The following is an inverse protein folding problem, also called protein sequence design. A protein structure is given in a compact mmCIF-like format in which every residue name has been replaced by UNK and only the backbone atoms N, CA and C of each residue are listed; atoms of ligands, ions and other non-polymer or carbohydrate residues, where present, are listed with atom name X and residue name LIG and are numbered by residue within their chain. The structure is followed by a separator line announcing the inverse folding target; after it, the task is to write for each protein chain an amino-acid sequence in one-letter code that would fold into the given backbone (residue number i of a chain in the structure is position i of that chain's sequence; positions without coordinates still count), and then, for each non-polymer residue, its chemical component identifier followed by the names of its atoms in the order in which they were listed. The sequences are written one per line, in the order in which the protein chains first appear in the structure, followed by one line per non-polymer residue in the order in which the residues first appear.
data_IF_522931953993
#
_entry.id   IF_522931953993
#
_cell.length_a   1.000
_cell.length_b   1.000
_cell.length_c   1.000
_cell.angle_alpha   90.00
_cell.angle_beta   90.00
_cell.angle_gamma   90.00
#
_symmetry.space_group_name_H-M   'P 1'
#
loop_
_entity.id
_entity.type
_entity.pdbx_description
1 polymer ?
#
# COMPACT_ATOMS: atom_id res chain seq x y z
N UNK A 1 -78.68 54.96 24.79
CA UNK A 1 -78.52 54.57 25.64
C UNK A 1 -78.52 52.98 24.62
N UNK A 2 -77.45 52.45 24.65
CA UNK A 2 -76.96 50.79 24.12
C UNK A 2 -75.70 50.20 24.90
N UNK A 3 -76.10 49.24 25.19
CA UNK A 3 -75.15 48.33 26.49
C UNK A 3 -74.17 48.13 25.24
N UNK A 4 -72.60 48.00 26.51
CA UNK A 4 -71.65 47.51 26.62
C UNK A 4 -71.46 46.15 26.23
N UNK A 5 -70.85 45.72 25.09
CA UNK A 5 -70.51 43.83 24.86
C UNK A 5 -68.79 44.25 25.61
N UNK A 6 -68.39 43.60 26.21
CA UNK A 6 -66.97 43.20 26.64
C UNK A 6 -66.55 41.64 26.23
N UNK A 7 -66.01 41.84 25.09
CA UNK A 7 -65.61 40.51 24.81
C UNK A 7 -64.14 40.35 26.10
N UNK A 8 -64.38 39.33 26.71
CA UNK A 8 -63.62 38.67 27.58
C UNK A 8 -62.79 37.90 26.82
N UNK A 9 -61.28 37.97 26.25
CA UNK A 9 -60.66 37.05 25.86
C UNK A 9 -60.38 36.04 26.67
N UNK A 10 -60.74 34.87 26.72
CA UNK A 10 -60.05 33.76 27.27
C UNK A 10 -58.27 33.62 27.76
N UNK A 11 -57.98 33.73 28.38
CA UNK A 11 -56.71 33.40 28.54
C UNK A 11 -56.42 31.84 28.29
N UNK A 12 -55.67 31.47 27.27
CA UNK A 12 -54.88 30.32 27.38
C UNK A 12 -54.76 29.61 28.69
N UNK A 13 -54.92 28.24 28.69
CA UNK A 13 -55.01 27.64 30.21
C UNK A 13 -52.64 27.69 30.46
N UNK A 14 -52.39 27.92 31.30
CA UNK A 14 -50.79 27.61 31.31
C UNK A 14 -50.75 26.00 31.04
N UNK A 15 -49.47 26.10 29.91
CA UNK A 15 -49.03 24.70 29.73
C UNK A 15 -47.77 25.07 30.63
N UNK A 16 -47.95 23.94 31.82
CA UNK A 16 -46.57 24.28 32.56
C UNK A 16 -46.86 22.98 32.11
N UNK A 17 -44.59 22.47 32.44
CA UNK A 17 -44.10 21.32 32.90
C UNK A 17 -43.81 20.52 31.35
N UNK A 18 -44.55 20.30 30.53
CA UNK A 18 -44.06 19.55 29.03
C UNK A 18 -42.95 19.79 28.36
N UNK A 19 -43.18 21.32 27.75
CA UNK A 19 -42.07 21.94 26.86
C UNK A 19 -41.00 21.57 27.16
N UNK A 20 -40.12 21.92 28.41
CA UNK A 20 -38.95 21.21 28.76
C UNK A 20 -38.30 19.87 28.86
N UNK A 21 -39.01 18.95 28.77
CA UNK A 21 -38.48 17.61 28.30
C UNK A 21 -38.82 17.06 27.03
N UNK A 22 -39.90 18.00 26.40
CA UNK A 22 -39.60 17.39 24.83
C UNK A 22 -38.79 18.08 23.83
N UNK A 23 -38.24 19.77 24.32
CA UNK A 23 -36.89 19.88 24.57
C UNK A 23 -36.04 19.21 24.29
N UNK A 24 -35.62 18.63 25.79
CA UNK A 24 -34.21 17.81 26.03
C UNK A 24 -34.38 16.66 25.38
N UNK A 25 -35.59 15.97 25.22
CA UNK A 25 -35.94 15.01 23.95
C UNK A 25 -35.44 15.19 22.69
N UNK A 26 -35.59 16.33 22.03
CA UNK A 26 -35.30 16.63 21.12
C UNK A 26 -34.06 16.77 20.89
N UNK A 27 -32.98 17.59 21.94
CA UNK A 27 -31.74 18.20 21.87
C UNK A 27 -30.86 16.31 22.45
N UNK A 28 -31.58 15.56 22.62
CA UNK A 28 -31.19 14.19 23.02
C UNK A 28 -30.38 13.46 21.77
N UNK A 29 -31.67 13.36 20.95
CA UNK A 29 -32.07 12.86 19.47
C UNK A 29 -30.94 13.62 18.43
N UNK A 30 -30.93 15.04 18.36
CA UNK A 30 -30.10 15.68 17.90
C UNK A 30 -28.39 15.13 17.72
N UNK A 31 -28.45 15.51 18.87
CA UNK A 31 -26.65 15.02 19.93
C UNK A 31 -26.40 13.77 19.40
N UNK A 32 -27.26 12.47 19.65
CA UNK A 32 -27.30 11.27 19.04
C UNK A 32 -26.95 10.96 17.36
N UNK A 33 -28.25 11.45 16.54
CA UNK A 33 -27.60 11.30 15.46
C UNK A 33 -26.22 12.40 14.84
N UNK A 34 -26.09 13.55 15.80
CA UNK A 34 -24.59 14.45 15.46
C UNK A 34 -23.87 12.83 15.90
N UNK A 35 -23.58 12.66 16.94
CA UNK A 35 -22.37 11.49 17.34
C UNK A 35 -22.03 10.38 16.17
N UNK A 36 -23.03 9.85 16.12
CA UNK A 36 -23.39 8.56 14.85
C UNK A 36 -22.59 9.14 13.92
N UNK A 37 -22.82 10.32 13.09
CA UNK A 37 -22.30 11.07 11.35
C UNK A 37 -20.85 10.78 12.13
N UNK A 38 -20.18 11.69 13.13
CA UNK A 38 -19.29 12.27 13.48
C UNK A 38 -18.24 10.56 13.12
N UNK A 39 -18.99 9.49 13.90
CA UNK A 39 -18.00 8.22 14.40
C UNK A 39 -17.94 7.86 12.87
N UNK A 40 -18.75 7.82 11.75
CA UNK A 40 -19.04 7.46 10.48
C UNK A 40 -17.81 8.42 9.86
N UNK A 41 -17.92 9.21 9.80
CA UNK A 41 -16.25 10.08 9.06
C UNK A 41 -15.43 10.17 9.56
N UNK A 42 -14.69 9.52 10.72
CA UNK A 42 -13.72 8.92 11.68
C UNK A 42 -13.25 7.49 10.88
N UNK A 43 -14.01 7.10 10.80
CA UNK A 43 -14.01 5.56 10.15
C UNK A 43 -13.69 5.80 8.89
N UNK A 44 -13.97 6.70 7.50
CA UNK A 44 -13.76 6.68 6.30
C UNK A 44 -12.50 7.82 6.82
N UNK A 45 -12.40 8.55 7.30
CA UNK A 45 -10.83 9.28 7.29
C UNK A 45 -9.57 7.84 7.61
N UNK A 46 -10.09 7.32 8.32
CA UNK A 46 -9.34 5.69 8.85
C UNK A 46 -9.09 4.66 7.44
N UNK A 47 -9.60 4.46 6.44
CA UNK A 47 -9.80 3.52 5.99
C UNK A 47 -9.37 4.68 4.48
N UNK A 48 -9.67 5.43 4.86
CA UNK A 48 -9.24 6.59 3.18
C UNK A 48 -7.30 6.75 3.80
N UNK A 49 -7.01 7.38 4.96
CA UNK A 49 -5.64 7.19 4.99
C UNK A 49 -4.66 6.13 4.74
N UNK A 50 -5.04 4.83 4.98
CA UNK A 50 -4.50 3.67 5.13
C UNK A 50 -4.83 3.12 3.34
N UNK A 51 -5.71 3.06 2.62
CA UNK A 51 -5.75 3.41 1.20
C UNK A 51 -4.90 4.25 0.31
N UNK A 52 -4.35 5.82 1.27
CA UNK A 52 -4.01 6.28 0.45
C UNK A 52 -2.54 5.59 0.86
N UNK A 53 -2.19 5.48 2.03
CA UNK A 53 -0.71 4.58 2.37
C UNK A 53 -0.72 3.57 1.67
N UNK A 54 -1.48 2.40 1.51
CA UNK A 54 -1.13 1.41 0.43
C UNK A 54 -0.42 1.72 -1.13
N UNK A 55 -1.59 2.97 -1.43
CA UNK A 55 -1.27 3.23 -2.75
C UNK A 55 0.13 3.88 -3.24
N UNK A 56 0.66 4.28 -2.14
CA UNK A 56 1.82 5.29 -1.91
C UNK A 56 3.14 4.32 -1.85
N UNK A 57 2.33 3.42 -0.95
CA UNK A 57 3.54 1.60 -1.04
C UNK A 57 3.81 1.42 -2.53
N UNK A 58 2.81 1.31 -3.27
CA UNK A 58 2.48 0.14 -4.09
C UNK A 58 3.04 1.23 -5.64
N UNK A 59 3.25 2.76 -5.35
CA UNK A 59 3.80 3.29 -6.76
C UNK A 59 5.56 3.01 -6.34
N UNK A 60 5.85 3.06 -4.99
CA UNK A 60 7.04 3.09 -4.64
C UNK A 60 7.85 1.88 -4.77
N UNK A 61 7.14 0.56 -4.62
CA UNK A 61 7.31 -0.92 -5.37
C UNK A 61 7.42 -0.72 -6.65
N UNK A 62 6.58 -0.16 -7.58
CA UNK A 62 6.48 -0.31 -8.73
C UNK A 62 7.77 0.34 -9.42
N UNK A 63 8.04 1.41 -9.06
CA UNK A 63 9.07 2.33 -8.94
C UNK A 63 10.78 1.75 -9.20
N UNK A 64 10.93 0.82 -8.00
CA UNK A 64 11.84 -0.14 -7.83
C UNK A 64 11.65 -1.22 -8.52
N UNK A 65 10.49 -1.96 -8.91
CA UNK A 65 10.84 -2.86 -9.79
C UNK A 65 11.05 -2.17 -10.96
N UNK A 66 10.54 -1.10 -11.91
CA UNK A 66 11.04 -0.49 -13.36
C UNK A 66 12.65 0.22 -13.03
N UNK A 67 13.04 0.10 -12.14
CA UNK A 67 14.47 0.47 -12.39
C UNK A 67 15.21 -0.69 -12.10
N UNK A 68 15.02 -1.63 -11.48
CA UNK A 68 15.39 -2.67 -11.28
C UNK A 68 15.20 -3.71 -13.11
N UNK A 69 14.25 -3.56 -13.41
CA UNK A 69 14.49 -3.74 -14.86
C UNK A 69 14.93 -3.18 -15.74
N UNK A 70 15.43 -1.74 -15.61
CA UNK A 70 16.20 -1.23 -16.37
C UNK A 70 17.57 -1.42 -16.10
N UNK A 71 17.71 -1.79 -15.15
CA UNK A 71 19.24 -1.95 -14.75
C UNK A 71 19.48 -3.38 -15.16
N UNK A 72 18.47 -4.39 -15.08
CA UNK A 72 18.89 -5.91 -15.82
C UNK A 72 19.06 -5.73 -17.61
N UNK A 73 18.14 -4.66 -18.47
CA UNK A 73 18.21 -4.28 -19.50
C UNK A 73 19.38 -4.42 -20.26
N UNK A 74 20.06 -2.99 -19.18
CA UNK A 74 21.50 -2.43 -19.32
C UNK A 74 22.58 -3.24 -19.32
N UNK A 75 22.25 -4.41 -18.41
CA UNK A 75 23.77 -4.81 -17.73
C UNK A 75 23.96 -6.41 -17.64
N UNK A 76 22.38 -6.93 -17.69
CA UNK A 76 22.12 -8.20 -18.38
C UNK A 76 22.85 -9.30 -17.08
N UNK A 77 23.37 -9.19 -16.04
CA UNK A 77 24.29 -8.88 -15.03
C UNK A 77 23.80 -10.86 -14.89
N UNK A 78 25.43 -11.45 -14.64
CA UNK A 78 25.55 -13.13 -14.61
C UNK A 78 26.44 -13.60 -13.43
N UNK A 79 25.47 -13.31 -12.32
CA UNK A 79 26.26 -13.55 -11.30
C UNK A 79 26.82 -15.42 -11.04
N UNK A 80 28.61 -14.83 -10.64
CA UNK A 80 29.36 -15.94 -10.79
C UNK A 80 29.00 -16.77 -9.69
N UNK A 81 28.26 -16.84 -9.02
CA UNK A 81 28.27 -18.21 -7.82
C UNK A 81 26.71 -18.00 -7.56
N UNK A 82 26.00 -19.50 -7.81
CA UNK A 82 24.77 -19.60 -6.89
C UNK A 82 24.52 -18.98 -5.32
N UNK A 83 23.41 -18.93 -4.93
CA UNK A 83 23.16 -18.12 -4.20
C UNK A 83 23.82 -16.51 -3.78
N UNK A 84 24.78 -16.30 -3.76
CA UNK A 84 25.51 -15.31 -3.35
C UNK A 84 24.59 -14.11 -4.30
N UNK A 85 24.36 -12.67 -3.35
CA UNK A 85 23.98 -11.26 -3.58
C UNK A 85 24.44 -10.36 -3.47
N UNK A 86 24.93 -9.74 -4.57
CA UNK A 86 25.61 -8.61 -4.66
C UNK A 86 24.93 -6.87 -5.03
N UNK A 87 24.81 -6.35 -4.00
CA UNK A 87 24.31 -5.30 -4.74
C UNK A 87 22.99 -5.64 -5.22
N UNK A 88 21.50 -6.45 -4.60
CA UNK A 88 20.64 -6.48 -4.74
C UNK A 88 20.61 -7.86 -6.10
N UNK A 89 21.51 -7.92 -6.53
CA UNK A 89 22.12 -8.59 -7.69
C UNK A 89 22.37 -10.18 -6.74
N UNK A 90 21.43 -10.96 -7.34
CA UNK A 90 21.53 -12.70 -6.57
C UNK A 90 21.82 -14.17 -7.88
N UNK A 91 22.68 -14.60 -7.75
CA UNK A 91 23.04 -16.06 -8.02
C UNK A 91 21.05 -16.50 -8.07
N UNK A 92 21.36 -17.85 -8.65
CA UNK A 92 20.15 -18.61 -8.81
C UNK A 92 19.34 -19.08 -7.90
N UNK A 93 18.32 -18.81 -7.79
CA UNK A 93 17.81 -19.71 -5.81
C UNK A 93 17.59 -20.98 -6.01
N UNK A 94 18.29 -21.57 -4.96
CA UNK A 94 18.53 -23.00 -4.33
C UNK A 94 17.22 -23.78 -4.01
N UNK A 95 16.58 -24.57 -4.73
CA UNK A 95 14.66 -24.90 -4.37
C UNK A 95 15.13 -25.51 -2.94
N UNK A 96 16.23 -26.01 -2.40
CA UNK A 96 16.12 -26.04 -1.13
C UNK A 96 15.78 -25.33 -0.18
N UNK A 97 16.37 -24.01 -0.58
CA UNK A 97 16.62 -22.85 0.48
C UNK A 97 15.40 -22.12 0.40
N UNK A 98 14.69 -21.40 1.41
CA UNK A 98 13.47 -20.07 1.83
C UNK A 98 13.58 -19.39 0.42
N UNK A 99 12.58 -18.88 0.27
CA UNK A 99 12.44 -18.05 -0.80
C UNK A 99 13.19 -16.63 -0.41
N UNK A 100 13.77 -16.34 -1.12
CA UNK A 100 14.22 -15.00 -0.32
C UNK A 100 13.78 -13.45 0.14
N UNK A 101 12.52 -13.56 -0.51
CA UNK A 101 11.80 -12.61 -0.35
C UNK A 101 11.15 -13.20 1.00
N UNK A 102 11.01 -13.84 1.31
CA UNK A 102 9.90 -14.97 2.50
C UNK A 102 10.93 -15.26 3.83
N UNK A 103 12.03 -15.54 2.96
CA UNK A 103 13.45 -15.41 4.47
C UNK A 103 13.63 -14.33 5.47
N UNK A 104 13.06 -14.38 6.61
CA UNK A 104 13.49 -12.86 7.83
C UNK A 104 14.76 -12.94 8.66
N UNK A 105 15.85 -13.93 8.19
CA UNK A 105 17.15 -14.10 8.24
C UNK A 105 18.12 -13.44 6.57
N UNK A 106 17.05 -12.95 5.80
CA UNK A 106 17.62 -12.95 4.26
C UNK A 106 17.59 -11.12 4.56
N UNK A 107 19.09 -10.16 4.09
CA UNK A 107 20.02 -10.74 4.09
C UNK A 107 21.08 -11.40 5.11
N UNK A 108 21.81 -12.79 5.13
CA UNK A 108 22.13 -13.14 6.41
C UNK A 108 23.66 -13.83 5.07
N UNK A 109 25.00 -13.62 6.31
CA UNK A 109 26.25 -14.74 5.36
C UNK A 109 25.17 -16.55 4.68
N UNK A 110 25.64 -16.45 3.14
CA UNK A 110 27.09 -15.73 2.88
C UNK A 110 26.52 -14.90 1.74
N UNK A 111 25.32 -14.31 2.06
CA UNK A 111 24.25 -13.57 0.69
C UNK A 111 24.80 -11.83 1.72
N UNK A 112 25.53 -11.46 1.59
CA UNK A 112 25.41 -10.01 2.11
C UNK A 112 24.96 -9.12 1.46
N UNK A 113 25.07 -9.06 -0.03
CA UNK A 113 24.25 -8.01 -0.86
C UNK A 113 23.16 -7.89 -0.60
N UNK A 114 22.43 -8.39 -0.23
CA UNK A 114 21.00 -8.63 0.37
C UNK A 114 20.07 -7.36 -0.89
N UNK A 115 18.87 -6.97 0.18
CA UNK A 115 18.24 -6.38 -0.52
C UNK A 115 18.96 -4.47 -1.21
N UNK A 116 18.92 -4.31 -2.15
CA UNK A 116 19.17 -2.99 -2.80
C UNK A 116 18.44 -1.60 -2.76
N UNK A 117 18.82 -0.09 -1.88
CA UNK A 117 17.68 0.05 -2.40
C UNK A 117 17.98 0.98 -3.90
N UNK A 118 16.55 1.36 -3.87
CA UNK A 118 16.30 2.05 -4.96
C UNK A 118 15.86 3.66 -4.97
N UNK A 119 15.63 4.21 -6.03
CA UNK A 119 15.43 5.41 -6.12
C UNK A 119 14.16 6.00 -5.03
N UNK A 120 14.38 6.83 -4.18
CA UNK A 120 13.69 7.60 -3.06
C UNK A 120 12.88 8.09 -3.81
N UNK A 121 11.84 7.75 -3.60
CA UNK A 121 10.06 7.96 -3.89
C UNK A 121 9.70 9.28 -2.60
N UNK A 122 9.57 10.36 -3.16
CA UNK A 122 8.71 11.55 -2.70
C UNK A 122 7.46 11.64 -2.64
N UNK A 123 6.46 12.34 -1.16
CA UNK A 123 5.24 12.38 -2.02
C UNK A 123 4.84 13.56 -0.63
N UNK A 124 5.40 14.98 -0.90
CA UNK A 124 5.87 16.26 -0.12
C UNK A 124 6.31 15.92 1.32
N UNK A 125 5.91 15.67 2.59
CA UNK A 125 6.64 15.38 3.70
C UNK A 125 7.33 13.58 4.04
N UNK A 126 6.27 13.08 2.91
CA UNK A 126 6.25 11.23 3.08
C UNK A 126 7.77 11.09 1.88
N UNK A 127 8.75 9.99 2.10
CA UNK A 127 9.91 9.69 1.93
C UNK A 127 9.88 8.20 1.90
N UNK A 128 9.83 7.27 1.07
CA UNK A 128 10.38 6.41 0.69
C UNK A 128 11.55 6.11 0.19
N UNK A 129 12.18 4.76 0.75
CA UNK A 129 13.26 4.18 -0.03
C UNK A 129 12.90 3.01 -0.46
N UNK A 130 12.05 2.69 -1.75
CA UNK A 130 11.96 0.75 -1.90
C UNK A 130 13.30 0.56 -2.29
N UNK A 131 12.91 -1.14 -2.29
CA UNK A 131 14.36 -2.13 -2.63
C UNK A 131 14.18 -3.18 -3.66
N UNK A 132 15.10 -3.69 -4.04
CA UNK A 132 14.77 -4.68 -5.17
C UNK A 132 16.11 -5.54 -4.62
N UNK A 133 15.28 -6.82 -5.00
CA UNK A 133 16.68 -7.94 -5.51
C UNK A 133 16.23 -8.61 -6.82
N UNK A 134 17.25 -8.90 -7.57
CA UNK A 134 16.94 -9.50 -8.99
C UNK A 134 17.76 -11.21 -8.91
N UNK A 135 16.92 -11.73 -8.89
CA UNK A 135 17.44 -13.27 -8.82
C UNK A 135 17.80 -13.98 -10.76
N UNK A 136 19.10 -13.96 -10.97
CA UNK A 136 19.18 -14.61 -12.34
C UNK A 136 18.70 -16.26 -11.98
N UNK A 137 18.16 -16.42 -13.19
CA UNK A 137 16.83 -17.73 -13.20
C UNK A 137 17.81 -18.52 -14.47
N UNK A 138 18.94 -18.18 -14.69
CA UNK A 138 19.46 -19.06 -16.17
C UNK A 138 19.31 -17.70 -17.45
N UNK A 139 19.95 -18.55 -18.36
CA UNK A 139 20.24 -18.21 -19.88
C UNK A 139 19.38 -19.27 -20.86
N UNK A 140 19.27 -20.50 -20.44
CA UNK A 140 18.63 -21.80 -21.21
C UNK A 140 17.04 -21.36 -21.36
N UNK A 141 17.08 -20.27 -21.88
CA UNK A 141 15.15 -20.24 -21.97
C UNK A 141 15.03 -19.25 -23.13
N UNK A 142 14.12 -19.75 -24.25
CA UNK A 142 13.46 -19.32 -25.05
C UNK A 142 13.40 -17.64 -25.71
N UNK A 143 14.18 -17.29 -26.44
CA UNK A 143 13.76 -15.75 -26.33
C UNK A 143 12.42 -15.54 -27.44
N UNK A 144 12.04 -16.23 -28.30
CA UNK A 144 10.59 -16.17 -28.57
C UNK A 144 9.58 -17.43 -28.05
N UNK A 145 9.00 -17.47 -27.33
CA UNK A 145 8.24 -18.62 -26.99
C UNK A 145 7.19 -19.22 -27.60
N UNK A 146 7.66 -20.48 -27.95
CA UNK A 146 6.47 -20.92 -29.18
C UNK A 146 6.61 -21.18 -30.57
N UNK A 147 7.96 -20.39 -30.54
CA UNK A 147 9.07 -20.80 -31.82
C UNK A 147 9.98 -21.81 -31.46
N UNK A 148 9.62 -22.69 -32.16
CA UNK A 148 10.62 -23.95 -31.89
C UNK A 148 11.69 -24.13 -32.54
N UNK A 149 12.12 -22.98 -33.15
CA UNK A 149 13.44 -22.54 -34.45
C UNK A 149 14.27 -21.66 -33.17
N UNK A 150 13.67 -20.92 -32.33
CA UNK A 150 13.92 -19.51 -31.40
C UNK A 150 15.41 -20.44 -30.47
N UNK A 151 16.38 -19.80 -30.52
CA UNK A 151 17.85 -19.49 -29.75
C UNK A 151 17.12 -19.75 -28.03
N UNK A 152 18.22 -20.73 -27.58
CA UNK A 152 17.78 -20.84 -26.35
C UNK A 152 18.80 -19.66 -25.00
N UNK A 153 19.07 -18.98 -25.40
CA UNK A 153 20.22 -18.06 -24.98
C UNK A 153 19.71 -17.15 -24.21
N UNK A 154 18.34 -16.79 -23.94
CA UNK A 154 17.78 -15.36 -23.87
C UNK A 154 17.82 -15.56 -21.84
N UNK A 155 18.32 -14.71 -21.28
CA UNK A 155 18.33 -14.46 -19.90
C UNK A 155 16.87 -14.46 -19.46
N UNK A 156 17.21 -14.65 -17.83
CA UNK A 156 15.58 -14.47 -17.73
C UNK A 156 15.92 -14.43 -15.95
N UNK A 157 15.37 -13.42 -15.76
CA UNK A 157 15.24 -13.22 -14.22
C UNK A 157 14.22 -12.60 -13.51
N UNK A 158 14.30 -12.87 -11.78
CA UNK A 158 12.94 -13.16 -11.67
C UNK A 158 13.57 -11.62 -10.09
N UNK A 159 12.64 -10.56 -10.75
CA UNK A 159 12.64 -9.36 -9.95
C UNK A 159 11.47 -9.47 -8.91
N UNK A 160 12.10 -8.93 -7.53
CA UNK A 160 11.32 -8.64 -6.17
C UNK A 160 11.76 -7.61 -5.91
N UNK A 161 10.89 -6.83 -6.07
CA UNK A 161 10.91 -5.08 -5.48
C UNK A 161 9.84 -5.26 -4.05
N UNK A 162 10.38 -4.14 -3.28
CA UNK A 162 9.21 -3.99 -1.84
C UNK A 162 9.08 -2.21 -1.91
N UNK A 163 7.96 -1.93 -1.29
CA UNK A 163 8.23 -0.56 -0.15
C UNK A 163 9.38 -0.29 0.48
N UNK A 164 9.74 0.66 0.89
CA UNK A 164 10.48 0.93 2.33
C UNK A 164 9.87 -0.52 3.56
N UNK A 165 11.13 -0.61 3.92
CA UNK A 165 11.10 -1.59 4.93
C UNK A 165 10.90 -0.30 6.19
N UNK A 166 10.20 -1.00 7.59
CA UNK A 166 10.77 -0.60 8.35
C UNK A 166 10.08 1.02 8.79
N UNK A 167 9.00 1.50 8.99
CA UNK A 167 8.00 2.67 8.51
C UNK A 167 6.86 2.27 9.46
N UNK A 168 5.85 2.70 10.39
CA UNK A 168 4.73 2.75 10.56
C UNK A 168 3.81 2.20 9.54
N UNK A 169 4.24 1.95 8.21
CA UNK A 169 3.23 1.64 6.86
C UNK A 169 3.01 0.09 6.59
N UNK A 170 1.83 -0.62 6.03
CA UNK A 170 2.14 -1.45 5.60
C UNK A 170 3.39 -1.87 4.15
N UNK A 171 3.97 -2.60 4.05
CA UNK A 171 4.80 -2.95 3.29
C UNK A 171 3.85 -3.87 1.65
N UNK A 172 4.47 -3.06 0.64
CA UNK A 172 3.84 -3.99 -0.44
C UNK A 172 4.96 -4.06 -1.01
N UNK A 173 4.67 -5.52 -1.89
CA UNK A 173 5.66 -6.85 -2.09
C UNK A 173 5.36 -6.47 -3.81
N UNK A 174 5.96 -6.31 -5.03
CA UNK A 174 5.93 -6.91 -5.89
C UNK A 174 7.12 -8.03 -6.94
N UNK A 175 6.10 -8.91 -7.57
CA UNK A 175 7.13 -9.46 -8.10
C UNK A 175 7.11 -9.82 -10.07
N UNK A 176 8.13 -9.57 -10.65
CA UNK A 176 8.26 -10.23 -12.38
C UNK A 176 9.11 -11.11 -12.61
N UNK A 177 9.04 -11.53 -13.45
CA UNK A 177 9.74 -12.35 -14.64
C UNK A 177 10.43 -12.14 -15.89
N UNK A 178 11.34 -10.66 -15.71
CA UNK A 178 11.85 -10.26 -16.86
C UNK A 178 12.83 -11.41 -17.75
N UNK A 179 12.91 -11.38 -18.99
CA UNK A 179 13.19 -11.84 -19.79
C UNK A 179 14.18 -10.71 -20.66
N UNK A 180 15.58 -11.14 -21.03
CA UNK A 180 16.21 -9.98 -22.22
C UNK A 180 17.61 -10.89 -23.10
N UNK A 181 17.57 -10.32 -24.22
CA UNK A 181 18.53 -11.42 -24.98
C UNK A 181 19.99 -11.08 -24.93
#
# INVERSE_FOLDING_TARGET
MRSRSSNRFSRPSAQRGVALVIALVLLVLMTLLGLTSMRGVALEERMTGNTYDRSLSFQAAESALREAEALVEANRPTPAALAACVNGICGSPNPADLERWLDPAFPSPPNPGGWQAATQVSNGPISLTPQYIVEYLGDTFPCQPGNPASTNDCKRYRITARSAPGGDRSVVMLQSVFATD
#
